data_IF_779592876719
#
_entry.id   IF_779592876719
#
_cell.length_a   1.000
_cell.length_b   1.000
_cell.length_c   1.000
_cell.angle_alpha   90.00
_cell.angle_beta   90.00
_cell.angle_gamma   90.00
#
_symmetry.space_group_name_H-M   'P 1'
#
loop_
_entity.id
_entity.type
_entity.pdbx_description
1 polymer ?
#
# COMPACT_ATOMS: atom_id res chain seq x y z
N UNK A 1 25.29 -5.49 9.54
CA UNK A 1 24.39 -4.62 9.21
C UNK A 1 23.50 -3.98 9.99
N UNK A 2 23.01 -3.14 10.28
CA UNK A 2 22.27 -2.42 11.39
C UNK A 2 21.28 -2.82 11.15
N UNK A 3 20.91 -4.18 12.11
CA UNK A 3 19.21 -4.57 12.21
C UNK A 3 18.56 -3.24 12.37
N UNK A 4 17.67 -2.27 11.53
CA UNK A 4 17.06 -1.59 11.61
C UNK A 4 15.32 -2.31 11.99
N UNK A 5 15.08 -2.17 13.29
CA UNK A 5 14.00 -3.06 13.75
C UNK A 5 12.79 -2.67 12.64
N UNK A 6 12.39 -3.65 11.59
CA UNK A 6 11.28 -3.90 10.94
C UNK A 6 9.98 -3.42 10.88
N UNK A 7 9.63 -3.93 12.37
CA UNK A 7 8.44 -3.25 12.94
C UNK A 7 8.36 -1.84 13.24
N UNK A 8 9.64 -1.33 13.81
CA UNK A 8 9.88 0.20 13.86
C UNK A 8 9.36 0.93 12.24
N UNK A 9 10.26 0.24 11.43
CA UNK A 9 10.15 1.06 9.72
C UNK A 9 8.95 0.47 9.35
N UNK A 10 8.64 -0.50 9.73
CA UNK A 10 6.91 -0.53 8.98
C UNK A 10 6.35 0.71 9.91
N UNK A 11 6.21 0.81 11.01
CA UNK A 11 5.05 1.33 12.01
C UNK A 11 5.25 3.03 11.24
N UNK A 12 6.56 3.10 10.66
CA UNK A 12 7.06 4.66 10.63
C UNK A 12 6.15 4.77 9.29
N UNK A 13 6.14 3.60 8.15
CA UNK A 13 5.12 4.02 6.77
C UNK A 13 4.06 3.67 7.07
N UNK A 14 3.63 3.02 8.02
CA UNK A 14 1.77 3.19 8.10
C UNK A 14 1.58 4.30 8.77
N UNK A 15 2.43 5.05 9.64
CA UNK A 15 1.42 6.30 10.31
C UNK A 15 1.82 7.23 9.10
N UNK A 16 2.75 7.44 8.62
CA UNK A 16 2.81 8.57 7.75
C UNK A 16 1.81 8.53 6.43
N UNK A 17 1.47 6.86 5.82
CA UNK A 17 0.38 7.12 5.17
C UNK A 17 -1.12 7.67 5.76
N UNK A 18 -0.98 7.00 7.18
CA UNK A 18 -2.95 7.47 7.72
C UNK A 18 -2.96 8.89 8.21
N UNK A 19 -1.91 9.59 8.78
CA UNK A 19 -1.43 10.64 8.62
C UNK A 19 -1.74 11.44 7.70
N UNK A 20 -1.53 10.98 6.28
CA UNK A 20 -1.42 11.62 4.73
C UNK A 20 -2.95 11.77 4.96
N UNK A 21 -3.31 10.37 4.69
CA UNK A 21 -4.75 9.43 4.28
C UNK A 21 -5.75 11.07 5.30
N UNK A 22 -5.51 11.18 6.20
CA UNK A 22 -6.46 12.07 7.33
C UNK A 22 -6.17 13.36 7.02
N UNK A 23 -5.08 14.20 6.47
CA UNK A 23 -5.03 15.44 5.95
C UNK A 23 -5.98 15.43 4.75
N UNK A 24 -5.81 14.52 3.68
CA UNK A 24 -6.45 14.43 2.56
C UNK A 24 -7.75 14.51 2.00
N UNK A 25 -8.32 13.50 3.16
CA UNK A 25 -9.74 12.81 3.34
C UNK A 25 -10.97 13.93 3.16
N UNK A 26 -10.86 15.36 3.93
CA UNK A 26 -11.74 16.25 3.47
C UNK A 26 -11.76 16.55 1.85
N UNK A 27 -10.52 17.21 1.62
CA UNK A 27 -10.01 17.24 0.11
C UNK A 27 -10.95 16.02 -0.88
N UNK A 28 -10.60 15.36 -0.39
CA UNK A 28 -11.51 14.10 -1.35
C UNK A 28 -12.72 13.56 -1.12
N UNK A 29 -13.28 14.40 0.04
CA UNK A 29 -14.59 14.08 0.52
C UNK A 29 -15.24 15.46 -0.32
N UNK A 30 -14.76 16.54 0.04
CA UNK A 30 -15.87 17.86 -1.28
C UNK A 30 -15.47 17.32 -2.45
N UNK A 31 -14.35 16.55 -3.05
CA UNK A 31 -14.46 16.27 -4.45
C UNK A 31 -15.58 15.28 -5.05
N UNK A 32 -15.40 14.29 -4.00
CA UNK A 32 -16.19 13.17 -4.34
C UNK A 32 -18.18 14.13 -3.90
N UNK A 33 -18.17 14.79 -3.62
CA UNK A 33 -19.44 15.37 -3.42
C UNK A 33 -20.17 15.87 -4.21
N UNK A 34 -19.44 17.06 -4.87
CA UNK A 34 -20.08 17.92 -6.15
C UNK A 34 -18.82 19.00 -7.06
N UNK A 35 -17.72 18.70 -6.36
CA UNK A 35 -16.88 19.71 -7.33
C UNK A 35 -15.91 19.26 -8.55
N UNK A 36 -15.86 19.93 -9.63
CA UNK A 36 -15.44 19.72 -10.93
C UNK A 36 -14.41 19.53 -10.58
N UNK A 37 -13.56 20.55 -9.57
CA UNK A 37 -12.40 21.06 -9.34
C UNK A 37 -11.85 19.91 -8.46
N UNK A 38 -10.31 19.31 -9.30
CA UNK A 38 -9.63 18.54 -8.89
C UNK A 38 -8.78 18.83 -7.71
N UNK A 39 -9.18 18.17 -6.45
CA UNK A 39 -8.44 18.47 -5.14
C UNK A 39 -6.65 18.44 -5.07
N UNK A 40 -5.95 19.83 -4.82
CA UNK A 40 -4.94 20.07 -4.64
C UNK A 40 -4.04 19.18 -4.21
N UNK A 41 -3.94 17.32 -3.87
CA UNK A 41 -3.42 16.41 -2.45
C UNK A 41 -2.23 15.79 -3.80
N UNK A 42 -2.04 16.21 -4.66
CA UNK A 42 -1.10 15.33 -5.63
C UNK A 42 0.30 14.85 -4.84
N UNK A 43 1.01 15.57 -3.58
CA UNK A 43 2.14 15.29 -3.31
C UNK A 43 1.55 14.35 -2.17
N UNK A 44 1.05 14.37 -1.13
CA UNK A 44 0.07 13.49 -0.31
C UNK A 44 -0.14 11.93 -1.14
N UNK A 45 -0.60 12.15 -2.12
CA UNK A 45 -0.86 10.78 -2.95
C UNK A 45 0.43 10.44 -3.02
N UNK A 46 2.08 10.99 -3.88
CA UNK A 46 2.69 10.58 -4.21
C UNK A 46 3.56 9.98 -3.05
N UNK A 47 3.44 10.18 -1.73
CA UNK A 47 4.26 10.05 -0.50
C UNK A 47 3.42 8.89 0.34
N UNK A 48 1.87 8.94 0.09
CA UNK A 48 1.13 7.98 0.88
C UNK A 48 1.49 6.09 -0.56
N UNK A 49 1.75 6.17 -1.70
CA UNK A 49 2.08 5.08 -3.01
C UNK A 49 3.98 5.01 -2.41
N UNK A 50 4.16 6.00 -2.23
CA UNK A 50 6.24 5.89 -1.99
C UNK A 50 5.86 4.95 -0.93
N UNK A 51 5.03 5.23 0.42
CA UNK A 51 5.25 4.56 1.86
C UNK A 51 4.71 2.75 1.65
N UNK A 52 3.65 3.08 0.45
CA UNK A 52 2.97 2.06 0.32
C UNK A 52 3.93 0.99 -0.52
N UNK A 53 4.54 1.33 -1.22
CA UNK A 53 5.11 0.50 -1.52
C UNK A 53 6.71 -0.19 -0.76
N UNK A 54 7.34 0.98 -0.41
CA UNK A 54 8.44 1.03 0.52
C UNK A 54 7.59 0.11 2.25
N UNK A 55 6.76 -0.10 2.48
CA UNK A 55 6.23 -1.20 3.25
C UNK A 55 6.05 -2.24 3.23
N UNK A 56 5.60 -2.65 1.76
CA UNK A 56 5.69 -4.13 0.93
C UNK A 56 7.30 -4.40 0.74
N UNK A 57 8.36 -3.80 0.45
CA UNK A 57 9.35 -3.99 -0.29
C UNK A 57 10.09 -4.31 1.25
N UNK A 58 9.58 -4.17 2.76
CA UNK A 58 10.19 -4.17 3.65
C UNK A 58 10.07 -5.69 4.00
N UNK A 59 9.50 -6.12 3.36
CA UNK A 59 8.86 -7.99 3.49
C UNK A 59 8.89 -8.49 2.44
N UNK A 60 8.73 -8.09 1.43
CA UNK A 60 9.23 -9.13 0.35
C UNK A 60 9.92 -8.44 -0.98
N UNK A 61 11.24 -7.75 -0.52
CA UNK A 61 11.98 -6.99 -1.80
C UNK A 61 11.45 -7.54 -2.86
N UNK A 62 11.70 -6.91 -3.92
CA UNK A 62 11.30 -6.95 -5.02
C UNK A 62 11.85 -8.35 -5.99
N UNK A 63 11.82 -9.26 -6.56
CA UNK A 63 13.20 -10.06 -7.26
C UNK A 63 13.76 -8.89 -8.39
N UNK A 64 13.23 -7.71 -8.74
CA UNK A 64 14.11 -6.51 -9.28
C UNK A 64 14.95 -5.90 -8.67
N UNK A 65 14.48 -6.17 -7.33
CA UNK A 65 15.83 -4.98 -6.26
C UNK A 65 17.46 -5.64 -6.05
N UNK A 66 18.16 -5.22 -7.92
CA UNK A 66 19.25 -5.79 -7.83
C UNK A 66 19.42 -6.29 -9.78
N UNK A 67 18.31 -5.99 -10.30
CA UNK A 67 18.75 -6.33 -11.57
C UNK A 67 19.33 -5.20 -12.70
N UNK A 68 20.71 -5.66 -12.45
CA UNK A 68 21.69 -4.56 -13.71
C UNK A 68 20.92 -5.65 -14.96
N UNK A 69 20.43 -4.30 -15.65
CA UNK A 69 19.88 -4.76 -17.45
C UNK A 69 20.90 -5.92 -17.90
N UNK A 70 21.18 -6.79 -18.01
CA UNK A 70 22.26 -7.84 -18.83
C UNK A 70 23.16 -8.77 -18.61
N UNK A 71 22.65 -9.50 -17.41
CA UNK A 71 23.34 -10.78 -16.67
C UNK A 71 22.30 -11.87 -16.43
N UNK A 72 22.61 -13.04 -17.08
CA UNK A 72 22.02 -14.43 -16.95
C UNK A 72 20.65 -14.45 -15.37
N UNK A 73 19.89 -14.60 -15.64
CA UNK A 73 19.02 -15.06 -14.34
C UNK A 73 19.40 -15.57 -13.36
N UNK A 74 20.39 -16.74 -13.53
CA UNK A 74 21.00 -17.72 -12.88
C UNK A 74 21.89 -16.73 -11.68
N UNK A 75 22.48 -15.53 -12.34
CA UNK A 75 23.09 -14.62 -11.68
C UNK A 75 23.07 -13.63 -10.60
N UNK A 76 21.14 -13.56 -11.07
CA UNK A 76 20.63 -12.17 -10.70
C UNK A 76 19.69 -12.90 -9.58
N UNK A 77 19.62 -14.36 -9.54
CA UNK A 77 18.53 -14.91 -8.32
C UNK A 77 19.84 -14.68 -7.01
N UNK A 78 20.17 -13.78 -6.28
CA UNK A 78 20.40 -13.80 -4.96
C UNK A 78 19.44 -14.24 -4.68
N UNK A 79 19.38 -15.13 -3.50
CA UNK A 79 18.51 -15.70 -2.38
C UNK A 79 18.34 -14.48 -1.30
N UNK A 80 17.35 -13.49 -1.81
CA UNK A 80 17.33 -12.54 -1.00
C UNK A 80 15.81 -11.81 -0.62
N UNK A 81 14.99 -13.50 -0.87
CA UNK A 81 13.78 -13.01 0.13
C UNK A 81 14.19 -12.73 1.57
N UNK A 82 14.04 -12.10 2.35
CA UNK A 82 14.59 -11.73 3.59
C UNK A 82 14.47 -13.12 4.13
N UNK A 83 14.37 -13.39 5.30
CA UNK A 83 14.75 -14.91 5.85
C UNK A 83 13.72 -14.14 6.86
N UNK A 84 12.86 -14.36 7.11
CA UNK A 84 11.89 -13.18 8.10
C UNK A 84 11.15 -14.36 9.06
N UNK A 85 11.01 -14.92 10.07
CA UNK A 85 9.81 -14.89 10.97
C UNK A 85 9.27 -14.22 11.36
N UNK A 86 7.61 -14.12 10.82
CA UNK A 86 6.43 -13.56 11.12
C UNK A 86 5.64 -14.07 12.20
N UNK A 87 5.60 -13.98 13.22
CA UNK A 87 4.53 -14.96 14.05
C UNK A 87 3.81 -13.74 14.85
N UNK A 88 2.22 -14.41 15.45
CA UNK A 88 1.54 -13.10 16.00
C UNK A 88 1.62 -13.49 17.42
N UNK A 89 1.52 -12.90 18.55
CA UNK A 89 1.82 -13.15 20.04
C UNK A 89 0.43 -14.14 20.53
N UNK A 90 -0.80 -13.51 20.10
CA UNK A 90 -1.52 -14.41 20.54
C UNK A 90 -2.09 -15.73 19.78
N UNK A 91 -1.13 -15.98 18.53
CA UNK A 91 -1.38 -17.18 18.16
C UNK A 91 -0.37 -18.48 18.33
N UNK A 92 -0.74 -19.94 18.20
CA UNK A 92 -0.33 -20.63 18.19
C UNK A 92 1.49 -20.56 17.45
N UNK A 93 2.96 -20.66 17.75
CA UNK A 93 4.05 -20.34 17.34
C UNK A 93 4.24 -21.12 16.59
N UNK A 94 3.64 -22.20 15.34
CA UNK A 94 4.12 -22.46 14.37
C UNK A 94 3.31 -22.15 13.54
N UNK A 95 3.00 -20.92 13.75
CA UNK A 95 1.64 -20.27 12.47
C UNK A 95 2.43 -19.29 11.78
N UNK A 96 3.00 -19.15 10.79
CA UNK A 96 3.33 -18.28 9.47
C UNK A 96 2.31 -17.12 9.42
N UNK A 97 2.67 -16.37 10.00
CA UNK A 97 1.70 -14.86 9.62
C UNK A 97 2.27 -14.15 8.34
N UNK A 98 3.34 -14.45 7.63
CA UNK A 98 4.22 -13.53 6.50
C UNK A 98 2.82 -14.01 5.04
N UNK A 99 2.41 -14.90 4.80
CA UNK A 99 1.04 -14.39 3.80
C UNK A 99 0.25 -13.61 4.50
N UNK A 100 -0.32 -13.36 5.12
CA UNK A 100 -1.34 -12.84 5.99
C UNK A 100 -0.69 -10.90 5.80
N UNK A 101 0.55 -10.48 6.91
CA UNK A 101 0.86 -9.84 5.91
C UNK A 101 1.29 -8.97 4.68
N UNK A 102 1.71 -10.20 3.85
CA UNK A 102 2.07 -9.94 1.94
C UNK A 102 0.23 -9.64 1.71
N UNK A 103 -0.58 -9.76 2.32
CA UNK A 103 -1.53 -9.86 1.84
C UNK A 103 -2.05 -8.29 1.88
N UNK A 104 -1.91 -7.93 3.04
CA UNK A 104 -2.44 -6.85 3.43
C UNK A 104 -1.62 -5.66 3.05
N UNK A 105 0.07 -5.78 3.04
CA UNK A 105 1.13 -4.66 2.28
C UNK A 105 0.46 -4.88 0.78
N UNK A 106 0.31 -5.71 0.17
CA UNK A 106 0.06 -5.82 -1.48
C UNK A 106 -1.24 -5.26 -1.60
N UNK A 107 -2.55 -5.43 -1.04
CA UNK A 107 -3.30 -5.01 -0.79
C UNK A 107 -3.70 -3.49 -1.26
N UNK A 108 -2.94 -3.11 0.31
CA UNK A 108 -2.71 -1.66 0.18
C UNK A 108 -1.84 -0.71 -0.82
N UNK A 109 -0.98 -1.17 -1.23
CA UNK A 109 -0.13 -0.95 -2.45
C UNK A 109 -0.61 -0.82 -3.30
N UNK A 110 -1.15 -1.37 -4.17
CA UNK A 110 -2.31 -1.68 -5.18
C UNK A 110 -3.52 -0.78 -4.93
N UNK A 111 -3.91 -0.54 -3.89
CA UNK A 111 -5.12 0.30 -3.80
C UNK A 111 -4.42 1.91 -3.76
N UNK A 112 -3.22 2.45 -3.12
CA UNK A 112 -2.28 3.37 -3.47
C UNK A 112 -2.35 3.95 -5.36
N UNK A 113 -1.68 2.45 -5.99
CA UNK A 113 -1.62 3.04 -7.23
C UNK A 113 -2.79 3.39 -7.97
N UNK A 114 -3.75 2.74 -7.50
CA UNK A 114 -5.07 2.86 -8.25
C UNK A 114 -5.68 4.25 -7.99
N UNK A 115 -5.73 4.52 -6.56
CA UNK A 115 -6.35 5.42 -6.25
C UNK A 115 -4.86 6.87 -6.79
N UNK A 116 -3.98 6.49 -6.72
CA UNK A 116 -3.22 7.53 -7.60
C UNK A 116 -3.55 7.89 -8.91
N UNK A 117 -3.80 6.54 -10.09
CA UNK A 117 -4.59 6.79 -11.40
C UNK A 117 -5.69 6.99 -11.32
N UNK A 118 -6.61 6.77 -10.55
CA UNK A 118 -7.94 7.80 -10.68
C UNK A 118 -8.09 9.09 -10.35
N UNK A 119 -7.32 9.39 -9.45
CA UNK A 119 -6.96 10.98 -9.15
C UNK A 119 -6.42 12.08 -10.42
N UNK A 120 -5.65 10.95 -10.69
CA UNK A 120 -4.92 11.89 -12.16
C UNK A 120 -5.63 11.84 -13.40
N UNK A 121 -6.68 10.45 -13.53
CA UNK A 121 -7.44 10.45 -14.54
C UNK A 121 -8.67 11.64 -14.98
N UNK A 122 -8.40 12.09 -16.51
CA UNK A 122 -9.41 13.07 -16.68
C UNK A 122 -10.54 12.76 -16.98
N UNK A 123 -11.69 13.47 -16.29
CA UNK A 123 -13.09 12.60 -16.74
C UNK A 123 -13.37 12.75 -18.30
N UNK A 124 -12.75 13.98 -19.15
CA UNK A 124 -13.06 13.72 -20.75
C UNK A 124 -12.65 11.48 -21.11
N UNK A 125 -11.76 11.10 -20.84
CA UNK A 125 -10.75 10.17 -20.96
C UNK A 125 -11.52 8.89 -20.58
N UNK A 126 -12.62 9.17 -19.78
CA UNK A 126 -13.08 8.04 -19.64
C UNK A 126 -14.61 7.54 -20.47
N UNK A 127 -13.99 6.49 -21.12
CA UNK A 127 -15.10 5.71 -21.59
C UNK A 127 -15.75 4.47 -21.55
N UNK A 128 -16.51 4.62 -20.74
CA UNK A 128 -17.88 3.65 -20.45
C UNK A 128 -18.41 3.30 -21.71
N UNK A 129 -19.30 1.85 -21.44
CA UNK A 129 -19.89 1.02 -22.85
C UNK A 129 -21.40 1.34 -22.36
N UNK A 130 -21.84 1.68 -22.96
CA UNK A 130 -23.27 2.40 -23.77
C UNK A 130 -24.48 1.85 -22.65
N UNK A 131 -24.45 0.93 -21.90
CA UNK A 131 -25.18 0.18 -20.92
C UNK A 131 -24.39 0.09 -19.07
N UNK A 132 -23.60 0.95 -19.46
CA UNK A 132 -22.94 1.16 -18.14
C UNK A 132 -23.64 1.61 -17.03
N UNK A 133 -24.53 1.10 -15.90
CA UNK A 133 -24.98 1.30 -15.01
C UNK A 133 -24.85 2.78 -14.11
N UNK A 134 -23.56 3.80 -14.67
CA UNK A 134 -23.13 4.98 -14.21
C UNK A 134 -22.51 5.85 -15.47
N UNK A 135 -22.35 7.12 -14.76
CA UNK A 135 -21.41 8.02 -15.25
C UNK A 135 -20.04 7.78 -15.38
N UNK A 136 -19.10 8.62 -16.46
CA UNK A 136 -17.74 8.31 -16.31
C UNK A 136 -17.26 9.50 -14.40
N UNK A 137 -18.48 9.93 -13.90
CA UNK A 137 -18.00 10.92 -12.82
C UNK A 137 -18.38 9.53 -11.56
N UNK A 138 -19.38 8.97 -11.70
CA UNK A 138 -19.90 8.07 -10.69
C UNK A 138 -18.81 7.33 -10.38
N UNK A 139 -18.45 6.40 -12.07
CA UNK A 139 -16.88 5.61 -11.63
C UNK A 139 -16.13 6.15 -11.14
N UNK A 140 -15.18 7.10 -11.59
CA UNK A 140 -14.23 7.67 -10.88
C UNK A 140 -14.35 7.98 -9.49
N UNK A 141 -15.28 8.58 -9.03
CA UNK A 141 -16.02 8.64 -7.71
C UNK A 141 -16.00 7.76 -6.67
N UNK A 142 -16.31 6.60 -7.26
CA UNK A 142 -16.68 4.99 -6.94
C UNK A 142 -15.27 4.41 -6.61
N UNK A 143 -14.60 4.57 -7.91
CA UNK A 143 -13.19 4.15 -7.96
C UNK A 143 -12.18 4.42 -6.28
N UNK A 144 -12.23 5.88 -6.48
CA UNK A 144 -11.28 6.85 -5.26
C UNK A 144 -11.72 6.32 -4.05
N UNK A 145 -13.22 6.43 -3.87
CA UNK A 145 -13.72 6.30 -2.49
C UNK A 145 -13.04 4.58 -1.88
N UNK A 146 -13.41 3.92 -2.97
CA UNK A 146 -12.92 2.08 -2.79
C UNK A 146 -11.85 1.77 -2.62
N UNK A 147 -10.22 2.59 -3.31
CA UNK A 147 -9.11 2.51 -3.31
C UNK A 147 -8.94 3.51 -1.99
N UNK A 148 -9.63 4.39 -1.79
CA UNK A 148 -8.97 4.95 -0.59
C UNK A 148 -9.43 4.79 0.76
N UNK A 149 -10.65 3.58 0.69
CA UNK A 149 -10.97 3.23 1.74
C UNK A 149 -10.32 1.68 1.94
N UNK A 150 -9.51 1.41 1.29
CA UNK A 150 -9.33 -0.29 1.04
C UNK A 150 -7.42 0.40 2.12
N UNK A 151 -7.07 1.14 1.17
CA UNK A 151 -5.70 1.79 2.07
C UNK A 151 -6.08 2.07 2.90
N UNK A 152 -6.92 3.02 3.80
CA UNK A 152 -7.34 3.60 4.71
C UNK A 152 -7.12 2.05 5.88
N UNK A 153 -8.08 1.25 5.37
CA UNK A 153 -8.70 -0.04 6.15
C UNK A 153 -7.48 -0.89 6.75
N UNK A 154 -6.64 -1.50 5.30
CA UNK A 154 -5.23 -2.33 5.66
C UNK A 154 -4.28 -1.44 6.26
N UNK A 155 -4.07 0.06 6.01
CA UNK A 155 -2.85 0.94 6.57
C UNK A 155 -3.12 0.59 7.69
N UNK A 156 -4.40 0.56 8.59
CA UNK A 156 -4.54 0.54 10.08
C UNK A 156 -5.03 -0.67 10.63
N UNK A 157 -5.12 -1.71 9.83
CA UNK A 157 -4.95 -2.93 10.36
C UNK A 157 -3.83 -3.61 10.55
N UNK A 158 -2.98 -3.24 9.85
CA UNK A 158 -1.52 -3.55 10.03
C UNK A 158 -0.40 -3.03 11.03
N UNK A 159 -1.27 -1.38 10.65
CA UNK A 159 -0.36 -0.33 11.86
C UNK A 159 -1.15 -1.33 13.31
N UNK A 160 -2.05 -1.56 13.81
CA UNK A 160 -2.80 -1.95 14.86
C UNK A 160 -1.87 -3.23 15.19
N UNK A 161 -1.72 -4.08 14.35
CA UNK A 161 -0.94 -5.16 14.59
C UNK A 161 0.40 -5.24 15.02
N UNK A 162 0.97 -4.03 14.37
CA UNK A 162 2.62 -4.18 14.76
C UNK A 162 2.73 -2.90 15.62
N UNK A 163 2.51 -1.93 16.01
CA UNK A 163 2.27 -1.08 17.19
C UNK A 163 1.73 -1.41 18.49
N UNK A 164 0.95 -3.01 18.68
CA UNK A 164 0.62 -3.17 19.94
C UNK A 164 1.49 -4.60 20.19
N UNK A 165 2.46 -4.33 19.24
CA UNK A 165 3.86 -5.74 19.60
C UNK A 165 3.04 -7.14 19.37
N UNK A 166 1.96 -7.15 18.60
CA UNK A 166 1.39 -8.40 18.26
C UNK A 166 1.74 -9.01 17.24
N UNK A 167 2.80 -9.14 16.10
CA UNK A 167 2.98 -9.32 14.76
C UNK A 167 4.72 -8.88 15.72
N UNK A 168 5.22 -10.01 15.91
CA UNK A 168 7.02 -10.39 15.64
C UNK A 168 7.71 -10.50 14.34
N UNK A 169 8.49 -9.70 13.87
CA UNK A 169 9.06 -9.85 12.92
C UNK A 169 10.83 -9.97 13.47
N UNK A 170 10.98 -10.91 12.95
CA UNK A 170 12.31 -11.50 13.19
C UNK A 170 13.04 -11.84 12.38
N UNK A 171 14.78 -11.46 11.41
CA UNK A 171 15.19 -12.34 10.84
C UNK A 171 15.55 -13.79 11.04
N UNK A 172 15.62 -14.58 10.34
CA UNK A 172 15.61 -15.87 10.27
C UNK A 172 17.26 -16.28 10.76
N UNK A 173 17.42 -16.98 11.69
CA UNK A 173 19.23 -16.69 11.89
C UNK A 173 19.59 -17.49 10.89
#
# INVERSE_FOLDING_TARGET
>A
MNKRDLATELTWKLSAILEDCKRIEPALDAYLKDTDERPAISLELLRILSNALAAYELVHPGEEAGEFHGLPREVCTTEDDPDLTIRHAERPDDWDFRPWLLEKLNAMQKAARRLVQECLTELSTVKLHKDAPMTPRQYLRSGIRLQFGELKAKAKTVFQEVCLDKLQIEPTA
#
